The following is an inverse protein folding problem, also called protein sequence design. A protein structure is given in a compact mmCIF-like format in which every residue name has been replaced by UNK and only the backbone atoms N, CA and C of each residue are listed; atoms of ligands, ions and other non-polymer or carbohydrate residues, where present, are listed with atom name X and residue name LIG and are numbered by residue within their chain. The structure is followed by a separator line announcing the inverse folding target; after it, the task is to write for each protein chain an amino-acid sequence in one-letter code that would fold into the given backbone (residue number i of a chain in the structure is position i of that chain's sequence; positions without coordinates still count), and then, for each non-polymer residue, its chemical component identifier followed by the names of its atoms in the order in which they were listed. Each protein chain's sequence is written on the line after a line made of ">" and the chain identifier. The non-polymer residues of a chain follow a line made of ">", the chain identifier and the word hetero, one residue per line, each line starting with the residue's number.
data_IF_562516439408
#
_entry.id   IF_562516439408
#
_cell.length_a   1.000
_cell.length_b   1.000
_cell.length_c   1.000
_cell.angle_alpha   90.00
_cell.angle_beta   90.00
_cell.angle_gamma   90.00
#
_symmetry.space_group_name_H-M   'P 1'
#
loop_
_entity.id
_entity.type
_entity.pdbx_description
1 polymer ?
#
# COMPACT_ATOMS: atom_id res chain seq x y z
N UNK A 1 20.31 -26.25 -19.56
CA UNK A 1 19.45 -24.92 -18.51
C UNK A 1 18.29 -25.73 -18.65
N UNK A 2 18.23 -25.91 -17.34
CA UNK A 2 16.37 -26.40 -17.01
C UNK A 2 15.67 -24.92 -16.62
N UNK A 3 14.88 -24.09 -17.40
CA UNK A 3 13.92 -23.39 -17.23
C UNK A 3 12.64 -24.43 -16.57
N UNK A 4 12.96 -24.73 -15.53
CA UNK A 4 11.34 -25.33 -14.78
C UNK A 4 10.40 -24.33 -14.52
N UNK A 5 9.35 -23.47 -15.06
CA UNK A 5 8.69 -22.97 -14.93
C UNK A 5 7.37 -24.03 -13.83
N UNK A 6 7.68 -24.08 -12.91
CA UNK A 6 6.84 -25.36 -12.00
C UNK A 6 6.10 -24.28 -11.19
N UNK A 7 4.92 -24.11 -11.40
CA UNK A 7 3.90 -23.41 -10.98
C UNK A 7 2.96 -24.75 -10.26
N UNK A 8 3.66 -25.26 -8.71
CA UNK A 8 3.13 -25.90 -8.58
C UNK A 8 1.80 -25.33 -7.64
N UNK A 9 0.31 -25.48 -8.32
CA UNK A 9 -0.88 -25.35 -7.71
C UNK A 9 -1.13 -26.45 -6.88
N UNK A 10 -1.91 -25.73 -5.97
CA UNK A 10 -1.93 -27.07 -4.70
C UNK A 10 -0.87 -27.67 -3.83
N UNK A 11 0.00 -26.68 -3.93
CA UNK A 11 0.48 -26.89 -2.55
C UNK A 11 0.20 -26.92 -1.23
N UNK A 12 1.00 -27.13 -0.35
CA UNK A 12 0.61 -26.84 1.31
C UNK A 12 0.28 -25.13 1.51
N UNK A 13 1.07 -24.50 1.20
CA UNK A 13 1.32 -23.35 1.30
C UNK A 13 -0.33 -22.44 0.67
N UNK A 14 -0.37 -22.88 -0.30
CA UNK A 14 -1.72 -22.40 -1.19
C UNK A 14 -3.53 -22.76 -0.17
N UNK A 15 -2.91 -24.34 0.24
CA UNK A 15 -4.30 -24.56 1.23
C UNK A 15 -3.91 -24.05 2.54
N UNK A 16 -2.83 -23.77 3.68
CA UNK A 16 -2.65 -23.07 4.13
C UNK A 16 -2.83 -21.18 4.13
N UNK A 17 -2.81 -21.06 3.34
CA UNK A 17 -2.21 -18.71 3.12
C UNK A 17 -1.09 -18.73 3.63
N UNK A 18 0.00 -19.68 3.66
CA UNK A 18 1.26 -19.32 4.92
C UNK A 18 2.87 -19.78 3.24
N UNK A 19 2.77 -18.93 3.34
CA UNK A 19 4.25 -19.48 2.56
C UNK A 19 5.55 -19.56 3.42
N UNK A 20 6.47 -20.20 3.46
CA UNK A 20 7.38 -20.73 4.05
C UNK A 20 8.88 -20.93 3.24
N UNK A 21 10.00 -19.97 3.87
CA UNK A 21 11.30 -19.11 2.92
C UNK A 21 11.70 -20.17 3.41
N UNK A 22 12.46 -20.79 2.31
CA UNK A 22 13.66 -22.00 1.91
C UNK A 22 14.88 -21.47 1.03
N UNK A 23 15.91 -21.38 1.58
CA UNK A 23 17.17 -20.85 0.61
C UNK A 23 17.84 -19.62 1.22
N UNK A 24 18.60 -18.95 -0.02
CA UNK A 24 19.22 -17.87 -0.07
C UNK A 24 17.91 -16.49 0.39
N UNK A 25 18.61 -15.86 1.45
CA UNK A 25 17.27 -14.80 1.42
C UNK A 25 18.51 -13.30 0.26
N UNK A 26 17.48 -12.46 0.38
CA UNK A 26 18.40 -11.14 -0.44
C UNK A 26 16.82 -9.86 0.05
N UNK A 27 17.90 -8.67 0.48
CA UNK A 27 17.74 -7.91 1.05
C UNK A 27 17.26 -6.73 -0.22
N UNK A 28 16.26 -5.83 0.43
CA UNK A 28 15.98 -5.12 -1.06
C UNK A 28 15.94 -3.59 -0.43
N UNK A 29 16.25 -2.43 -1.33
CA UNK A 29 16.22 -1.37 -0.81
C UNK A 29 15.41 -0.57 0.12
N UNK A 30 13.83 -1.23 0.05
CA UNK A 30 12.66 -0.78 0.91
C UNK A 30 13.01 -1.35 2.15
N UNK A 31 14.20 -2.43 2.87
CA UNK A 31 14.26 -2.95 3.81
C UNK A 31 13.52 -4.47 3.48
N UNK A 32 13.02 -4.81 2.64
CA UNK A 32 12.12 -5.80 2.40
C UNK A 32 13.16 -7.09 2.36
N UNK A 33 12.95 -8.64 2.65
CA UNK A 33 13.61 -9.48 2.41
C UNK A 33 12.81 -10.36 1.44
N UNK A 34 13.71 -10.71 0.01
CA UNK A 34 13.35 -11.42 -0.85
C UNK A 34 14.02 -13.16 -0.24
N UNK A 35 13.01 -14.38 -0.60
CA UNK A 35 13.02 -15.49 -0.61
C UNK A 35 12.40 -16.35 -1.58
N UNK A 36 12.75 -17.68 -1.89
CA UNK A 36 11.80 -18.48 -2.43
C UNK A 36 11.30 -19.75 -1.55
N UNK A 37 10.09 -20.10 -2.00
CA UNK A 37 8.80 -20.72 -1.02
C UNK A 37 9.45 -22.12 -1.44
N UNK A 38 9.66 -23.17 0.30
CA UNK A 38 10.04 -24.31 0.04
C UNK A 38 8.99 -24.70 -0.99
N UNK A 39 7.44 -24.89 -0.72
CA UNK A 39 6.34 -25.33 -1.20
C UNK A 39 5.84 -25.46 -2.65
N UNK A 40 5.64 -24.27 -2.74
CA UNK A 40 5.48 -23.63 -4.20
C UNK A 40 6.19 -23.35 -5.47
N UNK A 41 7.67 -23.00 -4.82
CA UNK A 41 8.62 -22.49 -5.45
C UNK A 41 8.65 -21.11 -6.02
N UNK A 42 7.58 -20.89 -5.54
CA UNK A 42 7.49 -18.96 -5.96
C UNK A 42 8.32 -17.95 -5.54
N UNK A 43 8.81 -16.55 -5.99
CA UNK A 43 9.26 -15.73 -4.75
C UNK A 43 8.23 -15.08 -4.19
N UNK A 44 8.96 -15.11 -2.56
CA UNK A 44 8.08 -14.82 -1.67
C UNK A 44 8.98 -13.58 -0.68
N UNK A 45 8.16 -12.32 -0.37
CA UNK A 45 8.88 -11.24 0.13
C UNK A 45 8.43 -11.18 2.03
N UNK A 46 9.40 -10.82 2.29
CA UNK A 46 9.11 -10.30 3.89
C UNK A 46 9.64 -8.81 4.33
N UNK A 47 8.99 -8.00 5.14
CA UNK A 47 9.16 -7.48 5.76
C UNK A 47 9.72 -7.30 7.14
N UNK A 48 9.57 -8.07 8.06
CA UNK A 48 10.24 -8.25 9.58
C UNK A 48 10.42 -9.86 9.47
N UNK A 49 10.52 -10.54 8.20
CA UNK A 49 11.26 -12.03 8.52
C UNK A 49 10.38 -13.07 9.23
N UNK A 50 9.16 -12.39 9.30
CA UNK A 50 8.01 -13.27 10.18
C UNK A 50 7.01 -14.28 9.23
N UNK A 51 5.75 -12.73 8.65
CA UNK A 51 5.48 -13.29 7.68
C UNK A 51 5.77 -13.07 6.25
N UNK A 52 5.20 -14.16 5.66
CA UNK A 52 5.91 -13.97 4.00
C UNK A 52 4.65 -13.79 3.16
N UNK A 53 4.91 -13.07 2.05
CA UNK A 53 3.73 -13.10 1.01
C UNK A 53 4.29 -13.68 -0.23
N UNK A 54 3.34 -13.31 -1.71
CA UNK A 54 4.02 -13.62 -2.55
C UNK A 54 4.60 -12.23 -3.18
N UNK A 55 6.14 -12.68 -3.79
CA UNK A 55 6.29 -11.08 -4.26
C UNK A 55 6.05 -10.33 -5.31
N UNK A 56 5.36 -11.33 -6.24
CA UNK A 56 4.48 -10.77 -7.54
C UNK A 56 2.64 -11.12 -7.04
N UNK A 57 2.68 -10.67 -5.78
CA UNK A 57 1.45 -10.75 -5.04
C UNK A 57 1.17 -9.02 -4.65
N UNK A 58 -0.68 -8.77 -5.00
CA UNK A 58 -0.89 -7.96 -3.53
C UNK A 58 -0.57 -8.16 -2.73
N UNK A 59 0.51 -7.55 -2.12
CA UNK A 59 0.71 -7.35 -0.35
C UNK A 59 -0.55 -6.92 0.45
N UNK A 60 -1.81 -7.56 0.40
CA UNK A 60 -2.60 -7.13 1.68
C UNK A 60 -2.50 -6.46 3.12
N UNK A 61 -1.31 -6.58 3.48
CA UNK A 61 -0.73 -6.27 4.53
C UNK A 61 -0.11 -4.89 4.14
N UNK A 62 1.01 -4.88 2.74
CA UNK A 62 0.88 -3.36 2.95
C UNK A 62 -0.35 -2.34 2.42
N UNK A 63 -1.03 -3.15 1.31
CA UNK A 63 -2.47 -2.52 1.07
C UNK A 63 -2.91 -1.85 1.90
N UNK A 64 -3.16 -2.89 3.17
CA UNK A 64 -4.07 -2.49 4.58
C UNK A 64 -3.40 -1.19 5.04
N UNK A 65 -1.89 -1.56 5.21
CA UNK A 65 -1.34 -0.43 6.08
C UNK A 65 -1.83 1.14 5.19
N UNK A 66 -1.45 1.09 4.02
CA UNK A 66 -1.71 1.73 3.18
C UNK A 66 -2.96 2.79 3.14
N UNK A 67 -4.01 1.54 3.39
CA UNK A 67 -5.48 2.27 3.72
C UNK A 67 -5.85 2.42 4.66
N UNK A 68 -4.79 2.37 6.08
CA UNK A 68 -4.85 3.03 7.67
C UNK A 68 -4.37 4.15 7.63
N UNK A 69 -3.98 4.86 6.16
CA UNK A 69 -3.25 6.13 6.62
C UNK A 69 -3.85 7.49 6.16
N UNK A 70 -4.03 8.23 6.70
CA UNK A 70 -4.54 9.65 6.73
C UNK A 70 -4.07 10.50 5.27
N UNK A 71 -5.01 10.98 4.24
CA UNK A 71 -4.36 11.15 2.88
C UNK A 71 -5.53 12.32 2.65
N UNK A 72 -4.70 12.86 2.34
CA UNK A 72 -5.59 14.07 0.88
C UNK A 72 -5.90 13.66 -0.46
N UNK A 73 -6.91 13.28 -0.50
CA UNK A 73 -7.23 13.30 -2.37
C UNK A 73 -7.94 14.44 -3.06
N UNK A 74 -7.03 14.70 -4.09
CA UNK A 74 -7.82 15.51 -5.04
C UNK A 74 -8.89 14.87 -6.11
N UNK A 75 -10.18 15.24 -5.83
CA UNK A 75 -10.91 14.78 -6.58
C UNK A 75 -11.69 15.86 -7.82
N UNK A 76 -12.14 15.16 -9.09
CA UNK A 76 -12.68 15.84 -9.89
C UNK A 76 -14.11 15.63 -9.42
N UNK A 77 -15.05 16.35 -8.75
CA UNK A 77 -16.26 16.64 -8.60
C UNK A 77 -17.37 16.58 -9.65
N UNK A 78 -16.92 17.04 -10.77
CA UNK A 78 -17.81 16.44 -11.40
C UNK A 78 -18.06 15.13 -12.33
N UNK A 79 -16.58 14.24 -12.48
CA UNK A 79 -16.65 13.42 -13.14
C UNK A 79 -16.52 12.58 -11.76
N UNK A 80 -16.19 12.32 -10.52
CA UNK A 80 -16.22 12.19 -9.24
C UNK A 80 -15.06 11.06 -9.33
N UNK A 81 -14.30 11.34 -9.69
CA UNK A 81 -12.78 10.48 -9.78
C UNK A 81 -11.64 10.92 -8.89
N UNK A 82 -10.95 10.50 -8.36
CA UNK A 82 -9.67 10.92 -7.38
C UNK A 82 -8.60 10.62 -8.82
N UNK A 83 -7.92 12.03 -8.48
CA UNK A 83 -6.91 12.20 -9.47
C UNK A 83 -5.93 12.39 -8.82
N UNK A 84 -5.35 12.35 -7.84
CA UNK A 84 -4.62 12.16 -6.88
C UNK A 84 -4.38 12.04 -5.13
N UNK A 85 -3.49 11.75 -4.89
CA UNK A 85 -3.48 10.98 -3.29
C UNK A 85 -2.00 11.49 -2.84
N UNK A 86 -2.12 12.52 -1.43
CA UNK A 86 -1.11 12.46 -1.07
C UNK A 86 -1.50 11.97 0.58
N UNK A 87 -0.47 11.31 0.82
CA UNK A 87 -0.52 10.33 2.54
C UNK A 87 -0.14 11.77 3.15
N UNK A 88 -0.87 11.73 5.14
CA UNK A 88 -0.18 12.60 5.58
C UNK A 88 0.58 11.84 6.55
N UNK A 89 1.21 12.16 7.28
CA UNK A 89 1.93 11.60 8.78
C UNK A 89 1.08 11.72 9.48
N UNK A 90 1.56 10.87 10.09
CA UNK A 90 0.19 11.05 11.72
C UNK A 90 0.79 11.80 12.71
N UNK A 91 1.97 12.23 12.83
CA UNK A 91 2.54 13.28 13.53
C UNK A 91 2.23 14.49 13.35
N UNK A 92 1.63 14.62 11.93
CA UNK A 92 1.71 16.16 11.06
C UNK A 92 0.37 17.44 12.17
N UNK A 93 0.95 18.24 12.47
CA UNK A 93 -0.21 18.94 13.20
C UNK A 93 -0.63 20.01 12.54
N UNK A 94 -1.74 21.03 12.98
CA UNK A 94 -3.14 21.21 11.85
C UNK A 94 -2.46 22.22 10.66
N UNK A 95 -1.63 23.33 11.54
CA UNK A 95 -0.66 23.95 10.84
C UNK A 95 0.05 23.59 9.15
N UNK A 96 0.71 22.38 9.76
CA UNK A 96 1.40 21.65 8.89
C UNK A 96 0.23 21.17 7.62
N UNK A 97 -0.39 20.72 8.29
CA UNK A 97 -2.24 20.18 7.28
C UNK A 97 -2.30 21.52 6.34
N UNK A 98 -2.77 22.56 6.96
CA UNK A 98 -3.19 23.32 6.09
C UNK A 98 -2.01 23.75 4.92
N UNK A 99 -0.65 23.92 5.49
CA UNK A 99 0.32 23.91 4.67
C UNK A 99 0.71 22.99 3.00
N UNK A 100 0.11 21.77 3.94
CA UNK A 100 0.23 20.39 2.79
C UNK A 100 -1.11 20.94 1.44
N UNK A 101 -2.31 21.26 2.32
CA UNK A 101 -2.99 21.55 1.42
C UNK A 101 -3.62 22.60 0.64
N UNK A 102 -2.59 23.71 0.83
CA UNK A 102 -2.46 25.07 -0.04
C UNK A 102 -1.44 24.54 -0.99
N UNK A 103 0.04 23.80 -0.86
CA UNK A 103 0.58 23.33 -1.53
C UNK A 103 0.08 22.26 -2.96
N UNK A 104 -0.80 21.62 -1.99
CA UNK A 104 -1.65 20.75 -3.04
C UNK A 104 -2.54 21.25 -4.48
N UNK A 105 -2.93 22.55 -3.16
CA UNK A 105 -4.15 23.36 -4.53
C UNK A 105 -3.36 24.02 -5.48
N UNK A 106 -1.97 24.54 -4.97
CA UNK A 106 -1.44 25.41 -6.29
C UNK A 106 -0.85 24.24 -6.86
N UNK A 107 -0.64 23.11 -6.31
CA UNK A 107 0.26 22.26 -7.30
C UNK A 107 -0.91 21.94 -8.85
N UNK A 108 -2.40 21.70 -8.17
CA UNK A 108 -3.94 21.06 -9.04
C UNK A 108 -4.34 22.11 -9.95
N UNK A 109 -3.97 23.53 -9.54
CA UNK A 109 -4.94 24.86 -9.71
C UNK A 109 -6.45 24.40 -9.10
N UNK A 110 -5.98 23.54 -7.86
CA UNK A 110 -7.64 23.64 -7.59
C UNK A 110 -7.81 25.11 -6.56
N UNK A 111 -8.77 25.82 -7.16
CA UNK A 111 -9.84 27.25 -7.12
C UNK A 111 -10.88 26.86 -6.73
N UNK A 112 -11.77 27.74 -5.59
CA UNK A 112 -12.69 27.55 -4.66
C UNK A 112 -14.14 27.59 -5.42
N UNK A 113 -13.86 27.64 -6.62
CA UNK A 113 -15.02 27.93 -8.11
C UNK A 113 -15.29 26.88 -9.27
N UNK A 114 -14.07 25.86 -8.74
CA UNK A 114 -13.47 25.06 -9.68
C UNK A 114 -13.69 23.77 -9.39
N UNK A 115 -13.93 22.58 -10.57
CA UNK A 115 -14.13 21.64 -10.52
C UNK A 115 -13.65 20.39 -9.90
N UNK A 116 -11.97 20.96 -9.42
CA UNK A 116 -11.57 20.44 -8.49
C UNK A 116 -11.67 20.35 -6.71
N UNK A 117 -11.82 19.22 -5.93
CA UNK A 117 -12.00 19.67 -4.43
C UNK A 117 -10.59 18.94 -3.72
N UNK A 118 -9.99 19.43 -3.08
CA UNK A 118 -9.41 18.51 -1.72
C UNK A 118 -9.91 17.81 -0.44
N UNK A 119 -10.02 16.35 -0.61
CA UNK A 119 -10.76 16.25 0.19
C UNK A 119 -9.55 15.67 1.50
N UNK A 120 -9.66 15.83 2.91
CA UNK A 120 -9.01 15.53 3.60
C UNK A 120 -9.83 14.11 4.26
N UNK A 121 -9.05 12.91 4.02
CA UNK A 121 -9.30 11.18 4.63
C UNK A 121 -8.20 11.06 5.94
N UNK A 122 -9.26 11.49 6.97
CA UNK A 122 -8.69 11.27 8.16
C UNK A 122 -9.11 9.51 8.48
N UNK A 123 -8.22 9.01 8.70
CA UNK A 123 -8.22 7.47 9.61
C UNK A 123 -8.72 7.20 10.59
N UNK A 124 -8.39 8.17 11.55
CA UNK A 124 -9.16 8.30 12.81
C UNK A 124 -10.39 9.07 12.88
N UNK A 125 -11.05 9.92 12.04
CA UNK A 125 -12.57 9.82 11.73
C UNK A 125 -13.45 9.04 10.81
N UNK A 126 -12.35 7.98 10.21
CA UNK A 126 -12.98 6.52 9.85
C UNK A 126 -13.41 5.63 10.65
N UNK A 127 -12.38 5.65 11.92
CA UNK A 127 -12.64 4.56 12.85
C UNK A 127 -13.87 5.26 13.91
N UNK A 128 -14.12 6.60 14.42
CA UNK A 128 -15.06 6.88 15.41
C UNK A 128 -16.24 6.39 14.39
N UNK A 129 -16.39 6.79 13.14
CA UNK A 129 -17.88 6.36 12.65
C UNK A 129 -18.24 5.27 12.46
N UNK A 130 -17.25 3.99 12.65
CA UNK A 130 -17.88 2.82 12.48
C UNK A 130 -18.36 2.44 13.77
N UNK A 131 -18.20 3.09 15.25
CA UNK A 131 -18.56 2.67 16.71
C UNK A 131 -20.08 3.43 16.71
#
# INVERSE_FOLDING_TARGET
>A
MYTRRDSFAMTPCWFKGAHQPEGRRRREEDGSVLCTCRFCRKEIRSREGKTWSLAEGLDLDALAAACLSSHFSVVDVVDGLVIARYPIGADLGEDEIAVLRARIGETHGVDDDGDLEIRLVSHKALLDRRH
#
